data_IF_562008420385
#
_entry.id   IF_562008420385
#
_cell.length_a   1.000
_cell.length_b   1.000
_cell.length_c   1.000
_cell.angle_alpha   90.00
_cell.angle_beta   90.00
_cell.angle_gamma   90.00
#
_symmetry.space_group_name_H-M   'P 1'
#
loop_
_entity.id
_entity.type
_entity.pdbx_description
1 polymer ?
#
# COMPACT_ATOMS: atom_id res chain seq x y z
N UNK A 1 6.85 17.03 1.61
CA UNK A 1 5.59 16.67 0.54
C UNK A 1 5.04 15.45 2.38
N UNK A 2 3.94 16.43 2.77
CA UNK A 2 3.02 15.51 3.83
C UNK A 2 3.02 13.92 3.78
N UNK A 3 3.65 13.48 5.02
CA UNK A 3 3.00 12.10 4.94
C UNK A 3 2.12 11.00 4.66
N UNK A 4 0.91 12.04 5.34
CA UNK A 4 -0.04 11.37 4.67
C UNK A 4 -0.92 11.71 2.96
N UNK A 5 -0.69 12.91 3.26
CA UNK A 5 -0.84 13.10 1.39
C UNK A 5 -0.08 12.14 0.47
N UNK A 6 1.05 12.04 0.90
CA UNK A 6 1.99 11.03 -0.11
C UNK A 6 1.70 9.49 0.13
N UNK A 7 0.84 9.05 1.33
CA UNK A 7 0.03 7.41 1.97
C UNK A 7 -1.19 7.34 0.59
N UNK A 8 -1.76 8.96 0.81
CA UNK A 8 -2.95 8.88 -0.39
C UNK A 8 -2.72 9.47 -1.64
N UNK A 9 -1.63 9.18 -1.81
CA UNK A 9 -0.86 9.38 -3.64
C UNK A 9 -0.64 8.65 -3.99
N UNK A 10 0.23 7.40 -3.18
CA UNK A 10 0.66 6.24 -3.59
C UNK A 10 -0.78 5.27 -3.46
N UNK A 11 -1.69 5.13 -2.67
CA UNK A 11 -2.94 4.60 -2.55
C UNK A 11 -3.23 4.52 -4.15
N UNK A 12 -3.69 5.85 -4.64
CA UNK A 12 -4.43 6.33 -5.43
C UNK A 12 -3.48 5.97 -6.43
N UNK A 13 -2.37 6.40 -6.56
CA UNK A 13 -1.58 5.60 -7.63
C UNK A 13 -1.84 3.86 -8.39
N UNK A 14 -1.60 2.96 -6.59
CA UNK A 14 -2.12 1.82 -6.34
C UNK A 14 -3.53 1.80 -7.15
N UNK A 15 -4.66 2.26 -7.18
CA UNK A 15 -6.05 2.23 -7.29
C UNK A 15 -5.70 2.10 -9.00
N UNK A 16 -5.17 3.28 -9.88
CA UNK A 16 -4.89 3.24 -11.02
C UNK A 16 -4.48 2.35 -11.85
N UNK A 17 -3.52 2.04 -11.24
CA UNK A 17 -2.53 1.03 -11.73
C UNK A 17 -2.86 -0.32 -11.48
N UNK A 18 -3.93 -0.71 -10.59
CA UNK A 18 -5.15 -1.79 -10.50
C UNK A 18 -5.78 -2.02 -12.21
N UNK A 19 -6.68 -0.01 -11.76
CA UNK A 19 -6.97 -0.27 -13.45
C UNK A 19 -6.71 -0.66 -14.77
N UNK A 20 -5.80 -0.25 -14.88
CA UNK A 20 -4.82 0.09 -15.93
C UNK A 20 -4.11 -1.41 -15.86
N UNK A 21 -3.80 -2.43 -15.01
CA UNK A 21 -3.16 -4.12 -15.45
C UNK A 21 -4.80 -4.83 -15.22
N UNK A 22 -6.10 -4.48 -15.10
CA UNK A 22 -7.09 -5.14 -15.30
C UNK A 22 -7.52 -5.19 -16.95
N UNK A 23 -7.91 -4.18 -17.60
CA UNK A 23 -8.42 -3.14 -18.25
C UNK A 23 -7.51 -3.36 -19.61
N UNK A 24 -6.14 -2.72 -19.68
CA UNK A 24 -5.29 -2.26 -20.56
C UNK A 24 -4.19 -3.27 -20.73
N UNK A 25 -3.71 -3.97 -19.87
CA UNK A 25 -2.75 -4.36 -19.98
C UNK A 25 -3.12 -5.89 -18.85
N UNK A 26 -4.20 -6.34 -18.84
CA UNK A 26 -4.16 -7.97 -17.84
C UNK A 26 -2.75 -8.62 -17.33
N UNK A 27 -2.37 -8.50 -16.31
CA UNK A 27 -1.24 -9.17 -15.61
C UNK A 27 -1.88 -9.25 -14.33
N UNK A 28 -1.55 -10.76 -13.57
CA UNK A 28 -1.94 -11.60 -11.89
C UNK A 28 -1.18 -10.47 -11.55
N UNK A 29 0.42 -10.55 -11.86
CA UNK A 29 1.42 -9.67 -10.71
C UNK A 29 1.12 -8.52 -10.54
N UNK A 30 1.19 -7.40 -12.06
CA UNK A 30 0.43 -6.29 -11.78
C UNK A 30 -0.21 -5.82 -10.69
N UNK A 31 -1.52 -6.78 -11.09
CA UNK A 31 -3.00 -6.67 -10.05
C UNK A 31 -2.23 -6.81 -8.65
N UNK A 32 -1.88 -7.63 -8.06
CA UNK A 32 -1.42 -7.87 -6.99
C UNK A 32 -0.27 -6.97 -6.42
N UNK A 33 0.78 -6.62 -7.15
CA UNK A 33 1.19 -5.55 -6.51
C UNK A 33 0.58 -4.13 -6.53
N UNK A 34 -0.41 -4.19 -7.41
CA UNK A 34 -1.13 -2.38 -7.16
C UNK A 34 -2.33 -2.72 -5.85
N UNK A 35 -3.10 -3.98 -5.80
CA UNK A 35 -3.53 -4.08 -4.99
C UNK A 35 -2.74 -3.97 -3.54
N UNK A 36 -1.32 -4.73 -3.40
CA UNK A 36 -0.75 -4.10 -2.53
C UNK A 36 -0.18 -3.07 -1.75
N UNK A 37 0.09 -2.28 -3.00
CA UNK A 37 0.46 -0.64 -3.06
C UNK A 37 -0.60 0.21 -2.70
N UNK A 38 -2.02 -0.07 -2.85
CA UNK A 38 -3.30 0.40 -2.51
C UNK A 38 -3.15 0.20 -1.11
N UNK A 39 -3.24 -0.84 -0.75
CA UNK A 39 -3.62 -1.11 1.08
C UNK A 39 -2.35 -0.39 1.90
N UNK A 40 -1.26 -0.68 1.26
CA UNK A 40 -0.24 -0.36 2.01
C UNK A 40 -0.24 0.98 2.34
N UNK A 41 -0.53 1.99 1.25
CA UNK A 41 -0.64 3.40 1.11
C UNK A 41 -1.61 3.81 1.94
N UNK A 42 -2.72 2.75 2.71
CA UNK A 42 -4.07 3.49 3.67
C UNK A 42 -3.73 2.41 4.42
N UNK A 43 -2.82 2.10 4.52
CA UNK A 43 -2.79 0.95 6.08
C UNK A 43 -2.27 1.67 7.47
N UNK A 44 -1.93 3.13 7.34
CA UNK A 44 -1.27 4.02 8.17
C UNK A 44 -2.25 5.36 7.85
N UNK A 45 -2.54 6.02 8.77
CA UNK A 45 -2.97 7.76 8.89
C UNK A 45 -1.46 8.27 9.88
N UNK A 46 -0.91 9.36 9.22
CA UNK A 46 0.17 9.81 9.32
C UNK A 46 -0.66 11.44 10.17
N UNK A 47 -1.07 11.21 11.39
CA UNK A 47 -1.28 12.96 12.49
C UNK A 47 -0.24 13.16 12.91
N UNK A 48 -0.29 13.27 14.72
CA UNK A 48 0.68 13.30 15.39
C UNK A 48 1.48 12.35 15.55
N UNK A 49 1.00 10.54 15.53
CA UNK A 49 1.70 9.63 15.59
C UNK A 49 1.02 8.72 14.24
N UNK A 50 1.81 7.51 13.73
CA UNK A 50 1.40 6.74 12.52
C UNK A 50 -0.11 5.79 13.36
N UNK A 51 -0.84 5.78 12.66
CA UNK A 51 -1.82 5.18 13.33
C UNK A 51 -2.12 4.05 12.62
N UNK A 52 -2.44 2.97 13.10
CA UNK A 52 -2.42 1.67 12.01
C UNK A 52 -4.52 1.97 11.73
N UNK A 53 -4.28 1.89 10.46
CA UNK A 53 -5.76 1.93 10.39
C UNK A 53 -6.55 0.46 10.07
N UNK A 54 -7.19 0.17 11.29
CA UNK A 54 -7.67 -1.34 11.27
C UNK A 54 -8.34 -2.29 9.78
N UNK A 55 -9.47 -1.33 9.54
CA UNK A 55 -10.19 -1.88 8.06
C UNK A 55 -9.26 -1.72 7.24
N UNK A 56 -7.73 -1.08 6.65
CA UNK A 56 -7.38 -1.17 5.67
C UNK A 56 -5.76 -2.80 5.97
N UNK A 57 -5.79 -2.12 7.49
CA UNK A 57 -4.80 -3.49 7.65
C UNK A 57 -5.49 -5.01 7.45
N UNK A 58 -6.61 -5.27 8.26
CA UNK A 58 -7.90 -6.37 7.98
C UNK A 58 -8.22 -6.73 6.42
N UNK A 59 -7.99 -5.31 5.52
CA UNK A 59 -7.78 -6.06 4.27
C UNK A 59 -6.65 -6.08 3.80
N UNK A 60 -5.74 -5.91 3.96
CA UNK A 60 -4.06 -6.41 3.60
C UNK A 60 -3.83 -7.99 4.07
N UNK A 61 -4.18 -7.90 5.44
CA UNK A 61 -4.00 -9.45 5.70
C UNK A 61 -4.86 -10.31 4.89
N UNK A 62 -6.07 -10.07 4.77
CA UNK A 62 -7.27 -11.10 3.93
C UNK A 62 -6.83 -11.18 2.85
N UNK A 63 -6.03 -10.26 1.96
CA UNK A 63 -5.83 -10.27 0.86
C UNK A 63 -5.07 -10.98 0.28
N UNK A 64 -3.71 -10.79 1.64
CA UNK A 64 -2.31 -11.31 1.69
C UNK A 64 -2.54 -12.77 1.69
N UNK A 65 -3.52 -13.24 2.63
CA UNK A 65 -3.31 -14.42 3.08
C UNK A 65 -4.51 -15.21 1.32
N UNK A 66 -5.15 -14.33 0.69
CA UNK A 66 -6.19 -14.63 -0.25
C UNK A 66 -4.87 -15.13 -1.36
N UNK A 67 -3.86 -13.99 -1.62
CA UNK A 67 -3.03 -14.68 -2.53
C UNK A 67 -1.62 -14.98 -1.84
N UNK A 68 -1.39 -15.45 -0.83
CA UNK A 68 -0.23 -16.63 -0.17
C UNK A 68 -1.47 -18.39 -0.88
N UNK A 69 -2.65 -18.45 -0.88
CA UNK A 69 -2.80 -19.61 -1.24
C UNK A 69 -3.80 -19.56 -2.78
N UNK A 70 -3.83 -18.76 -3.28
CA UNK A 70 -4.27 -18.79 -4.85
C UNK A 70 -4.01 -17.80 -5.79
N UNK A 71 -2.60 -16.70 -5.33
CA UNK A 71 -2.07 -16.44 -6.04
C UNK A 71 -0.89 -15.32 -6.15
N UNK A 72 -0.21 -14.38 -6.01
CA UNK A 72 1.17 -13.86 -6.38
C UNK A 72 1.55 -12.92 -5.41
N UNK A 73 1.67 -13.99 -3.81
CA UNK A 73 2.22 -13.29 -2.51
C UNK A 73 3.69 -11.87 -2.48
N UNK A 74 4.21 -12.45 -3.47
CA UNK A 74 5.88 -11.71 -3.19
C UNK A 74 5.12 -10.08 -3.88
N UNK A 75 4.68 -10.12 -5.14
CA UNK A 75 4.07 -9.08 -5.59
C UNK A 75 3.50 -8.39 -4.80
N UNK A 76 2.33 -8.52 -4.37
CA UNK A 76 1.78 -8.23 -3.28
C UNK A 76 2.33 -7.10 -1.94
N UNK A 77 3.33 -8.46 -1.52
CA UNK A 77 4.21 -7.98 -0.39
C UNK A 77 5.13 -6.14 -0.73
N UNK A 78 5.43 -6.65 -2.37
CA UNK A 78 6.48 -5.57 -2.76
C UNK A 78 5.31 -4.26 -2.53
N UNK A 79 4.47 -4.57 -3.07
CA UNK A 79 3.24 -3.45 -3.72
C UNK A 79 2.95 -2.65 -2.37
N UNK A 80 2.80 -3.36 -1.05
CA UNK A 80 2.55 -3.16 -0.01
C UNK A 80 3.64 -2.52 1.38
N UNK A 81 4.77 -3.02 0.95
CA UNK A 81 6.08 -2.28 1.00
C UNK A 81 6.52 -1.25 0.71
N UNK A 82 6.02 -0.86 -0.83
CA UNK A 82 6.24 0.27 -1.31
C UNK A 82 5.11 1.71 -1.21
N UNK A 83 3.74 1.15 -0.77
CA UNK A 83 2.69 1.76 -0.48
C UNK A 83 3.14 2.39 0.95
N UNK A 84 3.59 1.64 2.43
CA UNK A 84 3.71 1.68 3.14
C UNK A 84 5.20 2.55 3.91
N UNK A 85 6.56 1.93 3.05
CA UNK A 85 7.70 2.50 3.62
C UNK A 85 8.04 4.05 3.05
N UNK A 86 7.64 4.55 1.84
CA UNK A 86 8.08 5.86 1.85
C UNK A 86 7.09 6.95 2.82
N UNK A 87 5.74 6.49 2.86
CA UNK A 87 5.06 7.45 3.72
C UNK A 87 5.98 7.46 5.27
N UNK A 88 6.11 6.46 5.53
CA UNK A 88 7.23 5.93 6.80
C UNK A 88 8.08 6.64 7.11
N UNK A 89 8.81 6.36 5.69
CA UNK A 89 10.21 7.80 6.03
C UNK A 89 10.23 8.98 5.75
N UNK A 90 9.09 9.41 4.97
CA UNK A 90 8.87 10.79 4.99
C UNK A 90 8.23 11.28 6.27
N UNK A 91 7.70 10.44 7.13
CA UNK A 91 7.19 11.19 8.36
C UNK A 91 8.23 10.99 9.40
N UNK A 92 9.64 9.89 9.64
CA UNK A 92 10.37 10.09 10.29
C UNK A 92 11.45 10.90 10.28
N UNK A 93 11.55 11.28 9.06
CA UNK A 93 12.80 12.57 8.80
C UNK A 93 12.23 13.50 8.87
N UNK A 94 10.52 13.76 9.04
CA UNK A 94 10.21 15.24 9.48
C UNK A 94 10.38 14.96 11.38
N UNK A 95 10.17 13.95 12.07
CA UNK A 95 10.73 13.89 13.61
C UNK A 95 11.50 13.18 13.84
N UNK A 96 12.50 12.94 13.80
CA UNK A 96 13.91 12.37 14.09
C UNK A 96 13.39 12.29 15.74
N UNK A 97 13.63 11.13 15.74
CA UNK A 97 13.22 10.30 16.77
C UNK A 97 14.55 10.82 18.05
N UNK A 98 14.13 11.95 19.00
CA UNK A 98 15.05 12.67 19.87
C UNK A 98 15.45 10.69 21.07
#
# INVERSE_FOLDING_TARGET
MDPNRLAQALSLLGVAAYAYFLWLRPNQEGIALALGLALGGASFAYGERPFPVPLFLGLFGLLLLLQALFGHPLPFLLGGALGAAPPYLAYRLRRPAR
#
